data_IF_171703549500
#
_entry.id   IF_171703549500
#
_cell.length_a   1.000
_cell.length_b   1.000
_cell.length_c   1.000
_cell.angle_alpha   90.00
_cell.angle_beta   90.00
_cell.angle_gamma   90.00
#
_symmetry.space_group_name_H-M   'P 1'
#
loop_
_entity.id
_entity.type
_entity.pdbx_description
1 polymer ?
#
# COMPACT_ATOMS: atom_id res chain seq x y z
N UNK A 1 -17.01 -15.07 -19.01
CA UNK A 1 -16.81 -14.13 -19.13
C UNK A 1 -15.84 -14.23 -20.83
N UNK A 2 -14.78 -14.98 -21.00
CA UNK A 2 -13.81 -14.98 -22.02
C UNK A 2 -15.10 -15.27 -23.35
N UNK A 3 -15.79 -16.37 -23.02
CA UNK A 3 -16.63 -17.20 -24.38
C UNK A 3 -17.74 -15.10 -24.57
N UNK A 4 -18.18 -14.81 -23.77
CA UNK A 4 -18.87 -13.60 -23.74
C UNK A 4 -17.92 -12.65 -24.56
N UNK A 5 -16.80 -12.34 -24.31
CA UNK A 5 -16.04 -11.41 -25.09
C UNK A 5 -15.67 -11.96 -26.54
N UNK A 6 -15.60 -12.96 -27.14
CA UNK A 6 -15.16 -14.09 -28.08
C UNK A 6 -16.59 -13.51 -28.93
N UNK A 7 -17.93 -13.64 -28.41
CA UNK A 7 -18.96 -13.19 -29.01
C UNK A 7 -19.77 -11.81 -28.94
N UNK A 8 -19.11 -10.83 -28.50
CA UNK A 8 -19.44 -9.51 -28.42
C UNK A 8 -19.33 -9.07 -29.59
N UNK A 9 -20.27 -8.09 -30.42
CA UNK A 9 -19.64 -7.28 -31.59
C UNK A 9 -19.23 -5.88 -31.28
N UNK A 10 -19.14 -5.43 -30.22
CA UNK A 10 -18.83 -4.10 -29.99
C UNK A 10 -17.72 -3.91 -29.65
N UNK A 11 -16.97 -2.53 -30.03
CA UNK A 11 -15.67 -2.33 -29.57
C UNK A 11 -15.53 -2.00 -28.34
N UNK A 12 -16.20 -2.22 -27.56
CA UNK A 12 -16.04 -2.31 -25.92
C UNK A 12 -16.91 -2.86 -24.90
N UNK A 13 -16.63 -3.71 -24.46
CA UNK A 13 -16.49 -4.88 -23.24
C UNK A 13 -17.33 -4.40 -22.07
N UNK A 14 -18.36 -4.64 -21.55
CA UNK A 14 -18.78 -4.14 -20.63
C UNK A 14 -18.97 -6.05 -19.68
N UNK A 15 -18.49 -6.03 -18.47
CA UNK A 15 -18.75 -7.19 -17.58
C UNK A 15 -19.41 -6.64 -16.73
N UNK A 16 -20.39 -7.09 -16.08
CA UNK A 16 -21.31 -6.64 -15.19
C UNK A 16 -22.22 -7.79 -14.54
N UNK A 17 -22.47 -7.50 -12.96
CA UNK A 17 -22.51 -8.84 -12.44
C UNK A 17 -23.88 -8.63 -12.69
N UNK A 18 -24.75 -10.26 -12.73
CA UNK A 18 -26.14 -9.97 -12.81
C UNK A 18 -27.49 -9.50 -11.32
N UNK A 19 -26.10 -9.02 -10.40
CA UNK A 19 -27.11 -8.65 -9.02
C UNK A 19 -26.56 -7.03 -8.90
N UNK A 20 -26.11 -6.71 -10.11
CA UNK A 20 -26.02 -4.75 -10.14
C UNK A 20 -26.88 -4.36 -10.10
N UNK A 21 -27.47 -3.31 -9.58
CA UNK A 21 -28.48 -2.13 -9.32
C UNK A 21 -28.09 -1.13 -9.71
N UNK A 22 -29.00 -0.30 -10.79
CA UNK A 22 -28.65 1.10 -10.94
C UNK A 22 -29.40 2.18 -10.00
N UNK A 23 -28.76 3.05 -10.06
CA UNK A 23 -29.47 4.18 -8.98
C UNK A 23 -30.09 5.11 -9.49
N UNK A 24 -31.03 5.43 -9.22
CA UNK A 24 -31.63 6.72 -9.67
C UNK A 24 -32.79 6.82 -10.79
N UNK A 25 -34.18 6.82 -10.58
CA UNK A 25 -35.32 6.87 -11.43
C UNK A 25 -35.53 8.23 -12.31
N UNK A 26 -34.41 8.93 -12.72
CA UNK A 26 -34.52 10.52 -13.44
C UNK A 26 -33.70 10.44 -14.55
N UNK A 27 -33.46 9.11 -15.87
CA UNK A 27 -33.21 8.76 -16.42
C UNK A 27 -32.40 10.07 -16.95
N UNK A 28 -33.08 11.15 -17.09
CA UNK A 28 -32.24 12.25 -17.87
C UNK A 28 -31.06 13.05 -17.77
N UNK A 29 -30.34 13.10 -16.76
CA UNK A 29 -29.39 13.73 -16.38
C UNK A 29 -28.08 12.94 -16.16
N UNK A 30 -28.19 12.06 -15.64
CA UNK A 30 -26.69 10.66 -15.86
C UNK A 30 -26.80 9.38 -16.74
N UNK A 31 -26.03 9.91 -17.32
CA UNK A 31 -26.32 8.50 -18.11
C UNK A 31 -24.86 7.76 -18.08
N UNK A 32 -24.44 6.62 -16.78
CA UNK A 32 -23.63 6.24 -16.47
C UNK A 32 -22.84 5.12 -17.24
N UNK A 33 -23.95 4.72 -18.46
CA UNK A 33 -23.18 4.10 -19.42
C UNK A 33 -22.44 4.85 -20.38
N UNK A 34 -22.72 6.09 -20.58
CA UNK A 34 -22.11 6.87 -21.51
C UNK A 34 -21.01 7.44 -20.69
N UNK A 35 -20.56 8.18 -19.67
CA UNK A 35 -19.64 8.27 -18.64
C UNK A 35 -18.42 6.97 -18.89
N UNK A 36 -18.82 5.93 -18.72
CA UNK A 36 -17.85 4.58 -18.43
C UNK A 36 -17.21 4.49 -19.83
N UNK A 37 -18.08 4.70 -20.99
CA UNK A 37 -17.90 4.57 -22.33
C UNK A 37 -16.65 5.74 -22.91
N UNK A 38 -17.26 7.00 -22.26
CA UNK A 38 -16.24 7.70 -22.23
C UNK A 38 -14.54 8.05 -21.99
N UNK A 39 -14.82 7.43 -20.80
CA UNK A 39 -13.78 7.05 -20.27
C UNK A 39 -12.83 5.51 -20.90
N UNK A 40 -13.07 4.94 -20.97
CA UNK A 40 -12.99 3.78 -21.98
C UNK A 40 -12.46 3.46 -23.11
N UNK A 41 -12.50 4.83 -23.67
CA UNK A 41 -12.22 5.52 -25.34
C UNK A 41 -11.06 5.89 -24.82
N UNK A 42 -10.49 6.44 -23.79
CA UNK A 42 -9.48 7.54 -23.63
C UNK A 42 -8.03 6.24 -24.26
N UNK A 43 -7.18 6.41 -24.52
CA UNK A 43 -5.51 5.71 -25.20
C UNK A 43 -5.40 5.22 -24.08
N UNK A 44 -5.12 5.97 -23.27
CA UNK A 44 -4.21 5.63 -21.94
C UNK A 44 -5.04 4.69 -20.92
N UNK A 45 -6.73 4.62 -20.72
CA UNK A 45 -7.47 3.77 -20.19
C UNK A 45 -7.23 2.48 -20.12
N UNK A 46 -6.66 1.06 -19.37
CA UNK A 46 -7.13 0.30 -19.26
C UNK A 46 -8.31 -0.29 -19.26
N UNK A 47 -8.96 -0.74 -18.03
CA UNK A 47 -10.06 -0.87 -17.24
C UNK A 47 -10.76 0.31 -16.89
N UNK A 48 -12.22 0.45 -16.71
CA UNK A 48 -12.80 1.44 -16.29
C UNK A 48 -13.76 0.66 -15.30
N UNK A 49 -13.81 1.10 -13.85
CA UNK A 49 -14.72 1.05 -13.10
C UNK A 49 -15.74 1.73 -12.75
N UNK A 50 -17.00 1.23 -11.44
CA UNK A 50 -18.05 2.41 -10.78
C UNK A 50 -17.56 2.35 -9.71
N UNK A 51 -18.05 3.06 -9.01
CA UNK A 51 -18.40 3.67 -7.29
C UNK A 51 -19.44 2.49 -6.95
N UNK A 52 -19.52 0.65 -6.18
CA UNK A 52 -20.61 0.39 -5.76
C UNK A 52 -20.85 0.54 -4.60
N UNK A 53 -21.88 0.75 -3.85
CA UNK A 53 -22.56 0.83 -2.74
C UNK A 53 -23.19 -0.67 -2.36
N UNK A 54 -23.35 -1.05 -0.79
CA UNK A 54 -24.77 -2.11 -0.27
C UNK A 54 -25.66 -1.69 -0.64
N UNK A 55 -26.47 -2.29 -0.69
CA UNK A 55 -28.08 -2.31 -1.46
C UNK A 55 -28.33 -1.33 -0.24
N UNK A 56 -29.65 -0.30 -0.99
CA UNK A 56 -30.28 0.24 0.16
C UNK A 56 -29.65 1.13 1.22
N UNK A 57 -28.06 1.29 1.16
CA UNK A 57 -27.45 2.12 2.29
C UNK A 57 -26.46 3.07 1.52
N UNK A 58 -25.73 4.21 2.51
CA UNK A 58 -24.31 4.77 1.86
C UNK A 58 -23.25 4.21 2.39
N UNK A 59 -23.11 2.34 2.64
CA UNK A 59 -22.06 2.03 2.74
C UNK A 59 -21.18 1.43 1.49
N UNK A 60 -20.01 1.84 1.33
CA UNK A 60 -19.04 1.99 0.04
C UNK A 60 -19.14 -0.10 0.26
N UNK A 61 -19.38 -0.45 -0.99
CA UNK A 61 -18.53 -1.33 -1.28
C UNK A 61 -17.25 -1.67 -1.80
N UNK A 62 -16.93 -0.85 -3.06
CA UNK A 62 -16.08 -0.62 -4.09
C UNK A 62 -15.81 1.00 -4.36
N UNK A 63 -14.91 1.45 -3.80
CA UNK A 63 -13.97 2.43 -5.09
C UNK A 63 -13.02 2.11 -4.74
N UNK A 64 -12.18 1.53 -5.78
CA UNK A 64 -11.16 0.93 -6.72
C UNK A 64 -10.57 -0.55 -5.56
N UNK A 65 -9.33 -0.84 -5.84
CA UNK A 65 -8.66 -1.86 -5.22
C UNK A 65 -7.22 -1.60 -5.10
N UNK A 66 -6.80 -1.85 -3.70
CA UNK A 66 -5.34 -1.48 -3.37
C UNK A 66 -4.71 -2.62 -3.13
N UNK A 67 -3.08 -2.07 -2.86
CA UNK A 67 -2.07 -3.56 -2.77
C UNK A 67 -1.27 -2.71 -1.42
N UNK A 68 -1.26 -3.20 -0.69
CA UNK A 68 -0.74 -3.19 0.53
C UNK A 68 -0.23 -4.29 1.66
N UNK A 69 1.20 -3.87 2.64
CA UNK A 69 1.73 -4.79 2.67
C UNK A 69 0.88 -5.85 3.99
N UNK A 70 0.20 -5.45 4.49
CA UNK A 70 -0.84 -6.55 5.74
C UNK A 70 -1.32 -7.41 4.75
N UNK A 71 -2.43 -6.68 3.90
CA UNK A 71 -3.56 -7.10 3.01
C UNK A 71 -3.17 -7.29 1.51
N UNK A 72 -3.33 -7.99 0.71
CA UNK A 72 -3.43 -7.84 -0.48
C UNK A 72 -4.96 -7.60 -1.50
N UNK A 73 -4.67 -6.82 -2.45
CA UNK A 73 -5.81 -6.50 -3.10
C UNK A 73 -7.31 -6.11 -1.94
N UNK A 74 -7.21 -5.26 -1.34
CA UNK A 74 -8.30 -5.05 -0.70
C UNK A 74 -8.96 -3.92 -1.05
N UNK A 75 -10.48 -3.87 -0.97
CA UNK A 75 -11.45 -2.42 -1.58
C UNK A 75 -11.29 -1.54 -0.23
N UNK A 76 -10.45 -0.42 -1.26
CA UNK A 76 -10.73 0.79 -0.87
C UNK A 76 -11.65 1.60 -0.04
N UNK A 77 -12.02 1.55 1.67
CA UNK A 77 -13.36 2.22 2.22
C UNK A 77 -14.25 1.26 2.12
N UNK A 78 -13.68 -0.24 1.75
CA UNK A 78 -15.00 -1.07 2.25
C UNK A 78 -15.74 -1.03 3.81
N UNK A 79 -17.05 -1.17 3.72
CA UNK A 79 -17.66 -0.77 4.82
C UNK A 79 -17.32 0.33 5.66
N UNK A 80 -16.97 1.71 4.92
CA UNK A 80 -17.16 3.01 5.25
C UNK A 80 -18.70 3.88 4.86
N UNK A 81 -19.62 4.68 5.11
CA UNK A 81 -20.06 5.60 5.43
C UNK A 81 -19.11 6.39 3.66
N UNK A 82 -20.36 6.75 2.95
CA UNK A 82 -19.97 7.11 1.65
C UNK A 82 -20.47 8.77 1.57
N UNK A 83 -19.40 9.27 2.86
CA UNK A 83 -19.87 11.26 3.09
C UNK A 83 -18.85 11.80 3.05
N UNK A 84 -18.80 13.31 3.52
CA UNK A 84 -17.71 14.49 3.73
C UNK A 84 -16.59 13.82 5.01
N UNK A 85 -17.12 12.36 5.37
CA UNK A 85 -15.61 12.82 6.19
C UNK A 85 -14.67 11.82 5.57
N UNK A 86 -15.19 11.00 4.33
CA UNK A 86 -13.78 10.45 3.60
C UNK A 86 -12.33 11.52 3.14
N UNK A 87 -11.27 11.13 3.91
CA UNK A 87 -10.09 12.43 3.93
C UNK A 87 -9.95 12.52 2.61
N UNK A 88 -9.60 13.93 1.89
CA UNK A 88 -9.63 14.28 1.01
C UNK A 88 -10.60 13.80 -0.61
N UNK A 89 -12.08 13.69 0.32
CA UNK A 89 -13.01 13.47 -0.90
C UNK A 89 -12.92 12.99 -1.65
N UNK A 90 -11.99 11.72 -1.88
CA UNK A 90 -11.66 10.35 -2.79
C UNK A 90 -12.72 9.85 -2.80
N UNK A 91 -13.70 9.56 -2.29
CA UNK A 91 -14.98 8.97 -3.29
C UNK A 91 -15.66 9.64 -3.78
N UNK A 92 -15.36 10.87 -3.92
CA UNK A 92 -16.79 11.75 -4.94
C UNK A 92 -15.12 12.00 -5.99
N UNK A 93 -14.11 11.53 -6.21
CA UNK A 93 -12.95 11.88 -7.49
C UNK A 93 -12.75 11.05 -8.29
N UNK A 94 -12.93 11.40 -9.17
CA UNK A 94 -12.19 10.03 -10.33
C UNK A 94 -10.81 9.85 -10.49
N UNK A 95 -10.21 8.62 -10.50
CA UNK A 95 -8.90 8.22 -10.28
C UNK A 95 -8.75 7.24 -10.73
N UNK A 96 -6.75 7.29 -11.34
CA UNK A 96 -6.31 6.27 -11.65
C UNK A 96 -5.87 5.02 -10.23
N UNK A 97 -6.14 4.23 -10.19
CA UNK A 97 -6.41 2.91 -8.98
C UNK A 97 -5.40 2.00 -9.77
N UNK A 98 -5.01 0.34 -8.76
CA UNK A 98 -4.20 -0.33 -9.59
C UNK A 98 -5.59 -1.47 -10.12
N UNK A 99 -6.38 -1.84 -9.31
CA UNK A 99 -7.76 -2.08 -9.56
C UNK A 99 -8.78 -1.95 -9.56
N UNK A 100 -9.69 -2.38 -10.86
CA UNK A 100 -11.41 -2.08 -10.24
C UNK A 100 -12.25 -3.65 -10.37
N UNK A 101 -12.85 -3.78 -9.85
CA UNK A 101 -13.73 -4.94 -9.62
C UNK A 101 -14.62 -5.30 -10.77
N UNK A 102 -14.55 -7.04 -11.00
CA UNK A 102 -15.00 -7.55 -11.78
C UNK A 102 -16.80 -7.00 -12.19
N UNK A 103 -17.22 -7.21 -10.91
CA UNK A 103 -18.51 -6.28 -10.67
C UNK A 103 -19.63 -5.46 -11.65
N UNK A 104 -18.74 -4.22 -11.91
CA UNK A 104 -18.78 -3.54 -12.82
C UNK A 104 -17.49 -3.33 -13.52
N UNK A 105 -17.33 -3.80 -15.20
CA UNK A 105 -15.89 -3.69 -15.49
C UNK A 105 -15.94 -3.33 -16.94
N UNK A 106 -15.68 -1.62 -17.31
CA UNK A 106 -15.52 -1.92 -18.92
C UNK A 106 -14.47 -1.66 -19.45
N UNK A 107 -13.64 -2.02 -20.29
CA UNK A 107 -13.00 -2.36 -21.25
C UNK A 107 -13.01 -2.19 -23.22
N UNK A 108 -11.74 -0.96 -23.13
CA UNK A 108 -11.95 -1.73 -25.41
C UNK A 108 -11.78 -3.20 -25.39
N UNK A 109 -12.45 -3.81 -26.52
CA UNK A 109 -11.90 -5.08 -26.73
C UNK A 109 -10.42 -5.05 -27.14
N UNK A 110 -10.24 -4.51 -27.70
CA UNK A 110 -8.59 -4.63 -28.36
C UNK A 110 -7.74 -4.69 -27.35
N UNK A 111 -7.81 -3.69 -26.36
CA UNK A 111 -7.34 -4.00 -25.46
C UNK A 111 -7.14 -5.27 -24.03
N UNK A 112 -8.75 -6.10 -24.24
CA UNK A 112 -8.92 -7.15 -23.50
C UNK A 112 -7.92 -8.27 -24.15
N UNK A 113 -8.18 -8.61 -25.31
CA UNK A 113 -7.33 -9.12 -26.59
C UNK A 113 -6.24 -9.38 -26.29
N UNK A 114 -5.45 -7.75 -26.46
CA UNK A 114 -4.17 -7.87 -26.16
C UNK A 114 -3.75 -8.15 -24.50
N UNK A 115 -4.22 -8.37 -24.13
CA UNK A 115 -4.04 -8.56 -22.51
C UNK A 115 -4.24 -10.37 -22.33
N UNK A 116 -5.03 -11.04 -23.11
CA UNK A 116 -5.10 -12.38 -23.25
C UNK A 116 -6.88 -12.64 -22.87
N UNK A 117 -7.80 -11.81 -22.04
CA UNK A 117 -9.02 -11.96 -21.33
C UNK A 117 -8.57 -12.18 -20.00
N UNK A 118 -9.51 -12.61 -19.46
CA UNK A 118 -9.05 -12.97 -17.87
C UNK A 118 -8.77 -14.27 -17.96
N UNK A 119 -7.51 -14.90 -16.99
CA UNK A 119 -6.88 -16.17 -17.09
C UNK A 119 -7.86 -16.98 -16.03
N UNK A 120 -8.30 -18.33 -17.07
CA UNK A 120 -8.87 -19.12 -16.35
C UNK A 120 -8.60 -20.06 -15.26
N UNK A 121 -7.08 -20.12 -15.19
CA UNK A 121 -6.50 -20.11 -14.03
C UNK A 121 -7.15 -19.89 -12.35
N UNK A 122 -7.43 -18.65 -12.58
CA UNK A 122 -8.46 -18.08 -11.28
C UNK A 122 -9.78 -18.29 -11.24
N UNK A 123 -10.13 -19.09 -10.56
CA UNK A 123 -11.29 -19.53 -10.26
C UNK A 123 -12.61 -19.10 -10.29
N UNK A 124 -12.61 -18.22 -9.22
CA UNK A 124 -13.18 -17.36 -8.58
C UNK A 124 -12.76 -15.89 -7.83
N UNK A 125 -11.61 -15.88 -7.65
CA UNK A 125 -11.42 -14.46 -7.57
C UNK A 125 -10.14 -14.16 -8.30
N UNK A 126 -9.66 -12.59 -7.91
CA UNK A 126 -8.25 -12.22 -8.38
C UNK A 126 -8.22 -12.15 -10.08
N UNK A 127 -9.63 -12.73 -10.81
CA UNK A 127 -9.55 -12.67 -12.49
C UNK A 127 -9.15 -11.16 -13.19
N UNK A 128 -9.78 -10.11 -12.28
CA UNK A 128 -10.29 -8.81 -12.11
C UNK A 128 -8.83 -8.40 -11.85
N UNK A 129 -8.70 -8.61 -10.72
CA UNK A 129 -7.20 -8.11 -10.33
C UNK A 129 -5.70 -8.34 -11.15
N UNK A 130 -5.90 -9.95 -11.99
CA UNK A 130 -4.89 -9.82 -12.88
C UNK A 130 -4.82 -9.64 -13.73
N UNK A 131 -5.94 -9.39 -14.39
CA UNK A 131 -6.25 -8.17 -15.87
C UNK A 131 -5.49 -7.13 -15.53
N UNK A 132 -6.38 -6.23 -14.56
CA UNK A 132 -6.26 -4.82 -13.99
C UNK A 132 -4.50 -4.97 -14.35
N UNK A 133 -3.57 -5.85 -13.55
CA UNK A 133 -2.09 -5.55 -13.43
C UNK A 133 -1.43 -6.28 -14.71
N UNK A 134 -2.02 -6.73 -15.41
CA UNK A 134 -1.55 -7.28 -16.68
C UNK A 134 -1.65 -5.60 -17.71
N UNK A 135 -2.64 -4.58 -17.60
CA UNK A 135 -3.06 -3.65 -18.09
C UNK A 135 -2.37 -2.69 -17.95
N UNK A 136 -1.81 -2.62 -17.06
CA UNK A 136 -0.93 -1.74 -15.74
C UNK A 136 0.17 -1.94 -16.64
N UNK A 137 0.70 -2.94 -16.49
CA UNK A 137 2.28 -3.54 -17.01
C UNK A 137 2.39 -3.63 -18.51
N UNK A 138 1.71 -3.53 -19.27
CA UNK A 138 1.28 -3.30 -20.59
C UNK A 138 1.12 -0.99 -21.07
N UNK A 139 1.50 -0.73 -19.50
CA UNK A 139 0.97 0.86 -19.73
C UNK A 139 -0.17 1.10 -19.81
N UNK A 140 -1.04 0.69 -19.58
CA UNK A 140 -2.31 1.09 -19.15
C UNK A 140 -2.70 1.91 -17.94
N UNK A 141 -3.91 2.55 -17.59
CA UNK A 141 -4.39 3.39 -16.06
C UNK A 141 -5.57 2.35 -16.43
N UNK A 142 -5.73 1.56 -14.84
CA UNK A 142 -7.10 1.50 -14.67
C UNK A 142 -8.06 2.68 -13.86
N UNK A 143 -8.93 3.20 -14.20
CA UNK A 143 -9.68 3.75 -13.64
C UNK A 143 -10.90 3.89 -12.63
N UNK A 144 -11.27 4.86 -11.72
CA UNK A 144 -12.40 4.18 -11.12
C UNK A 144 -13.28 5.78 -11.20
N UNK A 145 -14.37 5.59 -11.32
CA UNK A 145 -15.41 6.60 -11.89
C UNK A 145 -16.11 6.68 -10.76
N UNK A 146 -16.03 7.92 -9.59
CA UNK A 146 -17.02 7.70 -8.65
C UNK A 146 -18.14 8.83 -9.15
N UNK A 147 -18.15 9.43 -10.28
CA UNK A 147 -19.17 9.91 -10.27
C UNK A 147 -20.91 8.94 -11.31
N UNK A 148 -20.32 7.63 -11.16
CA UNK A 148 -20.93 6.65 -11.73
C UNK A 148 -21.03 5.95 -10.27
N UNK A 149 -22.77 5.80 -9.80
CA UNK A 149 -22.73 5.08 -8.33
C UNK A 149 -23.87 3.84 -8.55
N UNK A 150 -23.45 2.46 -8.30
CA UNK A 150 -24.21 1.43 -8.58
C UNK A 150 -24.68 1.02 -6.90
N UNK A 151 -25.49 0.11 -6.94
CA UNK A 151 -25.93 -0.81 -6.26
C UNK A 151 -25.12 -2.41 -6.09
N UNK A 152 -24.46 -2.92 -5.77
CA UNK A 152 -23.99 -4.08 -5.98
C UNK A 152 -24.66 -5.46 -4.54
N UNK A 153 -26.05 -6.31 -5.01
CA UNK A 153 -26.18 -6.60 -3.97
C UNK A 153 -25.52 -8.17 -3.63
N UNK A 154 -24.22 -8.04 -3.60
CA UNK A 154 -23.11 -8.84 -3.16
C UNK A 154 -23.29 -9.51 -1.58
N UNK A 155 -23.28 -10.86 -1.43
CA UNK A 155 -23.96 -11.55 -0.18
C UNK A 155 -24.87 -12.50 0.15
N UNK A 156 -25.43 -11.54 -0.72
CA UNK A 156 -27.09 -12.85 -0.79
C UNK A 156 -26.86 -14.26 -1.29
N UNK A 157 -26.01 -14.40 -2.11
CA UNK A 157 -25.28 -15.76 -2.66
C UNK A 157 -24.17 -16.17 -1.95
N UNK A 158 -23.32 -15.39 -1.23
CA UNK A 158 -21.90 -16.21 -1.09
C UNK A 158 -22.00 -16.20 0.16
N UNK A 159 -22.49 -16.00 1.24
CA UNK A 159 -22.71 -15.42 3.12
C UNK A 159 -21.17 -14.83 3.57
N UNK A 160 -21.11 -15.09 4.40
CA UNK A 160 -19.53 -13.78 5.10
C UNK A 160 -18.56 -14.50 4.68
N UNK A 161 -17.83 -14.05 4.43
CA UNK A 161 -16.28 -14.92 3.49
C UNK A 161 -15.03 -14.54 4.73
N UNK A 162 -15.64 -14.16 6.28
CA UNK A 162 -15.17 -14.37 7.03
C UNK A 162 -14.78 -15.55 7.88
N UNK A 163 -15.49 -15.88 7.72
CA UNK A 163 -16.08 -17.93 8.66
C UNK A 163 -15.24 -19.18 7.73
N UNK A 164 -14.97 -19.14 6.65
CA UNK A 164 -14.96 -19.73 5.91
C UNK A 164 -13.40 -20.31 5.24
N UNK A 165 -12.62 -21.58 6.12
CA UNK A 165 -11.63 -21.57 6.13
C UNK A 165 -10.76 -21.97 4.88
N UNK A 166 -11.61 -22.20 3.81
CA UNK A 166 -11.50 -23.21 2.59
C UNK A 166 -11.43 -22.04 1.52
N UNK A 167 -12.67 -20.88 1.82
CA UNK A 167 -12.97 -19.62 0.91
C UNK A 167 -11.39 -18.57 1.41
N UNK A 168 -10.77 -18.71 2.58
CA UNK A 168 -9.70 -18.04 3.08
C UNK A 168 -8.61 -18.64 2.19
N UNK A 169 -8.27 -19.90 2.11
CA UNK A 169 -7.57 -21.05 1.51
C UNK A 169 -7.58 -20.73 0.10
N UNK A 170 -8.49 -20.35 -0.66
CA UNK A 170 -8.54 -20.46 -2.03
C UNK A 170 -8.09 -19.13 -2.57
N UNK A 171 -8.36 -17.90 -1.46
CA UNK A 171 -7.63 -16.34 -2.01
C UNK A 171 -6.80 -16.34 -1.45
N UNK A 172 -5.97 -16.89 -0.46
CA UNK A 172 -4.34 -16.98 -0.42
C UNK A 172 -3.97 -17.58 -1.90
N UNK A 173 -4.28 -18.51 -1.87
CA UNK A 173 -3.66 -19.14 -3.34
C UNK A 173 -3.93 -18.04 -4.73
N UNK A 174 -5.14 -17.71 -4.66
CA UNK A 174 -5.11 -16.55 -5.84
C UNK A 174 -4.25 -15.94 -5.38
N UNK A 175 -4.31 -15.03 -4.33
CA UNK A 175 -2.79 -14.25 -3.71
C UNK A 175 -1.26 -14.68 -4.94
N UNK A 176 -0.64 -15.87 -4.17
CA UNK A 176 0.10 -16.02 -4.37
C UNK A 176 0.25 -16.39 -6.05
N UNK A 177 -0.44 -16.69 -6.42
CA UNK A 177 -0.42 -17.06 -8.23
C UNK A 177 -0.31 -15.41 -8.47
N UNK A 178 -0.87 -14.80 -8.25
CA UNK A 178 -1.35 -13.34 -8.34
C UNK A 178 0.47 -12.69 -8.41
N UNK A 179 1.19 -12.74 -7.45
CA UNK A 179 2.24 -12.49 -7.17
C UNK A 179 3.45 -13.31 -7.84
N UNK A 180 3.03 -14.53 -8.37
CA UNK A 180 4.37 -15.07 -8.73
C UNK A 180 3.88 -14.59 -10.19
N UNK A 181 2.86 -14.03 -10.84
CA UNK A 181 2.91 -13.65 -12.55
C UNK A 181 3.16 -12.12 -12.48
N UNK A 182 2.60 -11.21 -11.36
CA UNK A 182 3.10 -10.29 -11.32
C UNK A 182 3.70 -9.40 -10.32
N UNK A 183 5.30 -10.24 -10.07
CA UNK A 183 6.54 -10.08 -9.12
C UNK A 183 6.64 -8.59 -8.40
N UNK A 184 6.87 -7.56 -9.52
CA UNK A 184 6.77 -6.36 -9.35
C UNK A 184 6.17 -5.38 -8.78
N UNK A 185 4.78 -6.23 -8.45
CA UNK A 185 3.41 -5.41 -7.59
C UNK A 185 3.36 -5.98 -6.74
N UNK A 186 4.40 -7.22 -5.97
CA UNK A 186 4.40 -7.57 -4.85
C UNK A 186 4.11 -6.56 -3.85
N UNK A 187 3.40 -6.62 -2.61
CA UNK A 187 2.93 -5.63 -1.67
C UNK A 187 3.25 -4.17 -2.41
N UNK A 188 2.97 -4.07 -3.34
CA UNK A 188 3.09 -2.81 -3.87
C UNK A 188 2.43 -1.70 -5.16
N UNK A 189 1.81 -0.73 -4.90
CA UNK A 189 1.07 0.15 -5.33
C UNK A 189 1.12 0.85 -5.98
N UNK A 190 1.98 1.42 -7.08
CA UNK A 190 1.96 2.55 -7.67
C UNK A 190 0.78 3.90 -7.80
N UNK A 191 -0.45 3.76 -7.06
CA UNK A 191 -1.45 4.58 -6.78
C UNK A 191 -1.54 4.83 -5.30
N UNK A 192 -0.56 3.76 -4.60
CA UNK A 192 -1.21 4.03 -3.08
C UNK A 192 -0.26 4.57 -2.17
N UNK A 193 0.04 5.55 -2.18
CA UNK A 193 1.42 6.48 -1.18
C UNK A 193 2.04 5.62 0.11
N UNK A 194 3.55 5.37 -0.01
CA UNK A 194 3.91 4.57 1.22
C UNK A 194 3.69 5.26 2.42
N UNK A 195 3.24 6.89 2.59
CA UNK A 195 3.08 7.47 3.46
C UNK A 195 1.68 7.20 4.08
N UNK A 196 0.86 6.21 3.27
CA UNK A 196 -1.05 6.08 3.63
C UNK A 196 -0.23 4.84 4.78
N UNK A 197 -1.66 4.45 5.78
CA UNK A 197 -1.41 3.11 6.07
C UNK A 197 -1.34 1.66 5.69
N UNK A 198 -0.36 0.81 5.92
CA UNK A 198 -0.23 -0.30 5.70
C UNK A 198 -0.68 -1.15 6.13
N UNK A 199 -1.88 -1.43 6.96
CA UNK A 199 -2.86 -2.29 7.72
C UNK A 199 -4.35 -1.87 7.42
N UNK A 200 -4.27 -0.98 6.77
CA UNK A 200 -6.02 -0.96 6.76
C UNK A 200 -6.64 -0.37 5.79
N UNK A 201 -7.60 -0.58 4.75
CA UNK A 201 -8.28 -0.35 3.44
C UNK A 201 -8.57 1.41 3.45
N UNK A 202 -8.55 2.12 4.92
CA UNK A 202 -9.25 3.76 5.37
C UNK A 202 -8.69 5.13 4.75
N UNK A 203 -7.48 4.64 3.44
CA UNK A 203 -6.84 6.29 2.62
C UNK A 203 -5.78 6.67 4.19
N UNK A 204 -5.88 6.72 4.78
CA UNK A 204 -5.14 7.32 6.48
C UNK A 204 -4.11 7.68 6.14
N UNK A 205 -3.40 8.61 6.83
CA UNK A 205 -1.98 8.32 6.79
C UNK A 205 -1.45 7.70 7.77
N UNK A 206 -0.12 6.65 7.54
CA UNK A 206 0.39 5.99 8.23
C UNK A 206 0.20 6.31 9.26
N UNK A 207 0.58 5.64 10.89
CA UNK A 207 1.10 5.72 11.69
C UNK A 207 2.27 6.38 12.12
N UNK A 208 2.63 5.91 10.87
CA UNK A 208 4.39 6.59 10.83
C UNK A 208 4.79 7.61 9.36
N UNK A 209 4.27 8.77 9.44
CA UNK A 209 4.42 9.45 8.43
C UNK A 209 5.75 10.15 8.58
N UNK A 210 6.25 9.22 6.88
CA UNK A 210 8.22 9.28 6.95
C UNK A 210 7.93 9.81 5.33
N UNK A 211 8.50 10.84 5.14
CA UNK A 211 9.49 10.89 3.67
C UNK A 211 10.79 11.01 3.79
N UNK A 212 11.25 9.46 3.39
CA UNK A 212 12.15 8.86 3.23
C UNK A 212 13.19 9.74 2.77
N UNK A 213 13.84 9.98 3.51
CA UNK A 213 15.73 10.74 2.74
C UNK A 213 16.35 9.79 2.87
N UNK A 214 16.79 9.28 1.70
CA UNK A 214 18.13 8.59 1.53
C UNK A 214 18.97 9.40 1.86
N UNK A 215 19.70 9.16 2.22
CA UNK A 215 20.66 9.71 3.29
C UNK A 215 22.33 8.88 2.80
N UNK A 216 23.69 9.42 2.45
CA UNK A 216 24.31 8.65 2.16
C UNK A 216 25.03 8.76 3.15
N UNK A 217 25.54 7.81 3.56
CA UNK A 217 26.67 7.52 5.07
C UNK A 217 27.67 7.88 4.84
N UNK A 218 28.34 8.88 5.77
CA UNK A 218 29.85 9.34 5.81
C UNK A 218 30.97 8.86 6.95
N UNK A 219 31.76 8.09 5.96
CA UNK A 219 32.86 7.60 6.76
C UNK A 219 33.25 8.26 8.09
N UNK A 220 33.35 7.97 9.25
CA UNK A 220 33.77 8.49 10.48
C UNK A 220 34.94 7.52 11.49
N UNK A 221 35.57 6.96 10.92
CA UNK A 221 36.15 5.96 11.69
C UNK A 221 37.15 6.72 12.85
N UNK A 222 36.98 7.61 13.00
CA UNK A 222 37.38 8.46 14.43
C UNK A 222 36.63 8.59 15.00
N UNK A 223 35.39 8.14 14.76
CA UNK A 223 34.23 8.76 15.83
C UNK A 223 33.55 7.28 15.88
N UNK A 224 34.45 6.08 15.61
CA UNK A 224 34.05 4.90 16.38
C UNK A 224 33.51 4.63 17.68
N UNK A 225 32.26 3.82 18.15
CA UNK A 225 32.21 3.77 19.02
C UNK A 225 33.01 2.61 19.60
N UNK A 226 33.51 3.19 21.07
CA UNK A 226 34.81 1.98 21.73
C UNK A 226 33.24 0.91 22.91
N UNK A 227 33.64 0.06 22.63
CA UNK A 227 32.84 -1.29 23.18
C UNK A 227 32.92 -1.10 24.55
N UNK A 228 33.59 -0.19 25.54
CA UNK A 228 33.70 0.01 26.86
C UNK A 228 33.03 1.23 26.72
N UNK A 229 32.20 2.35 25.96
CA UNK A 229 31.25 3.56 26.15
C UNK A 229 30.05 3.57 25.86
N UNK A 230 30.08 2.48 25.76
CA UNK A 230 27.99 2.11 25.07
C UNK A 230 27.26 2.11 26.41
N UNK A 231 25.94 2.33 26.46
CA UNK A 231 25.19 2.07 27.45
C UNK A 231 23.83 1.35 26.87
N UNK A 232 23.75 0.15 27.21
CA UNK A 232 22.41 -0.30 26.89
C UNK A 232 21.24 0.30 27.50
N UNK A 233 20.41 0.52 26.58
CA UNK A 233 19.05 1.24 27.71
C UNK A 233 17.79 0.89 27.11
N UNK A 234 16.83 0.46 27.38
CA UNK A 234 15.31 0.05 26.99
C UNK A 234 14.82 1.26 26.14
N UNK A 235 15.29 2.10 26.38
CA UNK A 235 14.56 3.32 25.80
C UNK A 235 15.25 4.04 24.29
N UNK A 236 16.09 2.86 23.97
CA UNK A 236 17.37 3.25 22.72
C UNK A 236 16.85 1.82 21.84
N UNK A 237 16.18 1.96 20.86
CA UNK A 237 16.18 0.64 19.84
C UNK A 237 16.21 1.47 18.27
N UNK A 238 16.63 0.44 17.56
CA UNK A 238 16.53 0.68 16.13
C UNK A 238 16.28 -0.95 15.92
N UNK A 239 15.40 -0.91 14.50
CA UNK A 239 15.12 -2.14 13.83
C UNK A 239 15.55 -1.76 12.17
N UNK A 240 15.78 -2.91 12.13
CA UNK A 240 15.82 -3.01 10.28
C UNK A 240 14.84 -3.18 9.68
N UNK A 241 14.28 -2.67 8.72
CA UNK A 241 13.20 -2.91 7.72
C UNK A 241 14.00 -2.38 6.58
N UNK A 242 13.70 -3.51 5.64
CA UNK A 242 13.86 -3.98 4.29
C UNK A 242 12.97 -4.14 3.54
N UNK A 243 12.93 -2.63 2.34
CA UNK A 243 11.43 -3.19 1.33
C UNK A 243 12.71 -2.60 -0.06
N UNK A 244 12.33 -4.08 -0.91
CA UNK A 244 12.86 -3.88 -2.52
C UNK A 244 14.05 -3.08 -2.51
N UNK A 245 15.37 -3.70 -2.37
CA UNK A 245 17.02 -2.87 -1.89
C UNK A 245 17.40 -2.19 -1.40
N UNK A 246 15.93 -1.40 -0.75
CA UNK A 246 16.76 0.09 0.24
C UNK A 246 16.64 -0.21 1.59
N UNK A 247 17.83 0.11 1.97
CA UNK A 247 17.78 -0.12 3.14
C UNK A 247 17.54 1.21 4.29
N UNK A 248 16.58 0.47 5.44
CA UNK A 248 15.38 1.73 6.03
C UNK A 248 15.84 1.11 7.59
N UNK A 249 16.14 1.96 8.15
CA UNK A 249 16.70 1.74 9.77
C UNK A 249 15.30 2.90 10.63
N UNK A 250 14.72 1.75 11.42
CA UNK A 250 13.75 2.38 12.38
C UNK A 250 13.77 2.18 13.63
N UNK A 251 13.44 3.36 14.45
CA UNK A 251 13.72 3.27 15.89
C UNK A 251 13.06 4.42 16.86
N UNK A 252 13.67 4.20 18.25
CA UNK A 252 13.17 5.40 19.16
C UNK A 252 14.10 5.44 20.00
N UNK A 253 14.54 7.19 20.44
CA UNK A 253 15.36 7.56 21.52
C UNK A 253 14.68 8.20 22.10
N UNK A 254 14.93 8.06 23.58
CA UNK A 254 14.32 9.14 24.49
C UNK A 254 15.34 8.34 25.89
N UNK A 255 15.19 9.21 26.86
CA UNK A 255 15.45 9.07 28.24
C UNK A 255 14.65 9.76 29.44
N UNK A 256 13.78 8.70 30.01
CA UNK A 256 12.76 9.11 30.92
C UNK A 256 11.80 10.17 29.89
N UNK A 257 11.76 11.63 29.93
CA UNK A 257 11.00 12.82 29.82
C UNK A 257 11.41 13.41 28.64
N UNK A 258 12.61 13.08 28.43
CA UNK A 258 13.20 13.74 27.13
C UNK A 258 13.60 12.64 26.17
N UNK A 259 13.11 12.93 24.92
CA UNK A 259 13.32 12.57 23.69
C UNK A 259 14.64 13.51 22.78
N UNK A 260 15.47 12.49 21.81
CA UNK A 260 16.85 12.49 21.48
C UNK A 260 16.24 13.11 19.99
N UNK A 261 15.88 14.26 19.65
CA UNK A 261 15.52 14.62 18.33
C UNK A 261 16.40 14.61 17.14
N UNK A 262 16.50 14.19 15.91
CA UNK A 262 17.62 13.07 15.06
C UNK A 262 18.54 13.05 15.61
N UNK A 263 18.51 11.84 16.24
CA UNK A 263 19.78 11.48 16.45
C UNK A 263 20.60 11.07 15.59
N UNK A 264 21.91 10.69 15.75
CA UNK A 264 22.72 9.94 14.89
C UNK A 264 23.07 8.70 14.79
N UNK A 265 23.40 7.82 13.48
CA UNK A 265 23.24 6.10 13.82
C UNK A 265 24.59 6.07 13.29
N UNK A 266 25.52 5.22 14.34
CA UNK A 266 26.65 4.57 13.69
C UNK A 266 26.56 3.24 13.20
N UNK A 267 26.63 2.74 12.05
CA UNK A 267 27.06 1.47 11.55
C UNK A 267 28.71 1.56 11.59
N UNK A 268 29.05 0.19 12.22
CA UNK A 268 30.70 -0.36 12.20
C UNK A 268 30.72 -1.50 12.84
N UNK A 269 32.03 -1.83 11.85
CA UNK A 269 32.81 -3.29 12.04
C UNK A 269 33.77 -2.99 12.22
N UNK A 270 35.14 -4.03 11.96
CA UNK A 270 36.58 -3.77 12.03
C UNK A 270 37.25 -2.61 11.46
N UNK A 271 36.86 -3.10 10.07
CA UNK A 271 37.51 -2.36 9.00
C UNK A 271 36.70 -0.59 8.93
N UNK A 272 35.82 -0.73 8.47
CA UNK A 272 34.51 0.92 8.77
C UNK A 272 33.94 1.74 9.83
N UNK A 273 33.54 2.87 9.73
CA UNK A 273 32.75 3.28 10.57
C UNK A 273 32.39 4.14 9.89
N UNK A 274 30.38 3.84 9.78
CA UNK A 274 29.53 4.91 8.97
C UNK A 274 28.88 5.75 9.94
N UNK A 275 28.76 6.66 10.43
CA UNK A 275 27.32 7.82 10.35
C UNK A 275 26.49 8.27 9.60
N UNK A 276 25.40 8.50 10.31
CA UNK A 276 24.30 8.61 9.24
C UNK A 276 23.02 9.34 10.05
N UNK A 277 22.62 10.61 9.97
CA UNK A 277 21.48 11.31 10.44
C UNK A 277 20.08 11.14 10.55
N UNK A 278 19.61 10.24 11.52
CA UNK A 278 18.25 10.24 10.95
C UNK A 278 17.52 11.31 11.03
N UNK A 279 15.83 11.21 11.25
CA UNK A 279 15.39 11.96 11.09
C UNK A 279 14.21 11.51 12.10
N UNK A 280 13.84 12.31 12.97
CA UNK A 280 12.82 12.18 14.59
C UNK A 280 11.37 12.76 13.34
N UNK A 281 10.54 11.36 14.03
CA UNK A 281 9.18 10.93 13.01
C UNK A 281 8.13 11.78 14.65
N UNK A 282 7.28 12.58 14.19
CA UNK A 282 6.00 13.00 14.75
C UNK A 282 5.27 11.68 15.19
N UNK A 283 5.21 11.31 16.71
CA UNK A 283 3.78 10.37 16.42
C UNK A 283 3.41 10.33 17.95
N UNK A 284 2.02 11.06 17.88
CA UNK A 284 1.17 11.37 18.84
C UNK A 284 0.82 10.89 19.88
N UNK A 285 0.94 9.52 19.49
CA UNK A 285 0.59 8.61 20.39
C UNK A 285 1.64 7.69 21.02
N UNK A 286 3.00 7.99 20.74
CA UNK A 286 4.25 6.81 20.76
C UNK A 286 3.97 7.28 22.66
N UNK A 287 4.17 8.16 23.25
CA UNK A 287 3.99 8.26 24.57
C UNK A 287 3.40 7.26 25.70
N UNK A 288 1.68 6.81 25.04
CA UNK A 288 1.02 6.64 25.19
C UNK A 288 1.12 5.14 25.65
N UNK A 289 1.62 4.64 24.14
CA UNK A 289 2.14 3.42 23.64
C UNK A 289 3.52 2.44 24.84
N UNK A 290 4.08 3.78 24.65
CA UNK A 290 5.34 3.37 25.94
C UNK A 290 4.96 3.58 27.04
N UNK A 291 3.77 3.93 27.94
CA UNK A 291 3.62 3.92 29.22
C UNK A 291 4.21 5.08 30.25
N UNK A 292 4.42 6.32 29.35
CA UNK A 292 5.17 7.62 29.94
C UNK A 292 4.21 8.70 29.91
N UNK A 293 4.32 9.38 31.70
CA UNK A 293 3.84 10.53 31.36
C UNK A 293 3.47 11.59 30.82
N UNK A 294 4.64 12.23 29.83
CA UNK A 294 5.42 13.18 29.23
C UNK A 294 5.52 12.87 27.56
N UNK A 295 4.88 13.74 27.11
CA UNK A 295 4.76 14.09 25.53
C UNK A 295 6.60 13.87 24.81
N UNK A 296 6.18 12.60 24.14
CA UNK A 296 8.14 12.48 23.68
C UNK A 296 7.48 12.16 22.23
N UNK A 297 7.04 12.77 21.39
CA UNK A 297 6.28 12.48 20.14
C UNK A 297 7.51 12.63 19.21
N UNK A 298 8.39 13.21 19.43
CA UNK A 298 9.77 13.04 18.30
C UNK A 298 11.10 11.89 18.77
N UNK A 299 10.20 11.19 19.62
CA UNK A 299 11.62 10.13 19.97
C UNK A 299 11.25 9.15 18.99
N UNK A 300 10.51 8.77 18.23
CA UNK A 300 10.46 7.96 16.70
C UNK A 300 11.25 8.38 16.04
N UNK A 301 12.34 7.55 14.98
CA UNK A 301 12.75 8.24 13.98
C UNK A 301 12.81 7.26 12.62
N UNK A 302 13.49 7.55 11.69
CA UNK A 302 13.79 6.83 10.40
C UNK A 302 14.84 7.37 9.63
N UNK A 303 15.35 6.32 9.16
CA UNK A 303 16.56 6.82 8.17
C UNK A 303 17.16 5.75 7.24
N UNK A 304 16.46 6.24 5.68
CA UNK A 304 16.80 5.53 4.56
C UNK A 304 18.21 5.50 4.30
N UNK A 305 18.73 4.70 3.83
CA UNK A 305 20.26 4.67 3.86
C UNK A 305 20.63 4.16 2.38
N UNK A 306 21.34 5.30 2.04
CA UNK A 306 21.96 4.71 0.66
C UNK A 306 23.17 4.00 0.81
N UNK A 307 23.53 2.96 0.47
CA UNK A 307 24.73 1.96 0.48
C UNK A 307 25.11 1.89 -0.17
N UNK A 308 24.89 2.51 -1.73
CA UNK A 308 25.89 2.65 -2.96
C UNK A 308 27.35 2.88 -2.49
N UNK A 309 27.65 3.77 -1.81
CA UNK A 309 29.03 4.12 -1.18
C UNK A 309 29.69 2.85 0.02
N UNK A 310 28.65 1.88 0.46
CA UNK A 310 28.76 1.24 2.20
C UNK A 310 29.52 -0.04 1.17
N UNK A 311 30.83 -0.39 2.15
CA UNK A 311 30.91 -1.70 1.59
C UNK A 311 30.04 -2.87 2.25
N UNK A 312 30.50 -3.95 1.71
CA UNK A 312 29.45 -5.24 1.96
C UNK A 312 30.23 -5.92 3.71
N UNK A 313 29.14 -6.13 4.54
CA UNK A 313 29.31 -6.85 5.42
C UNK A 313 28.42 -6.79 6.62
N UNK A 314 28.68 -6.90 7.74
CA UNK A 314 27.70 -6.96 9.21
C UNK A 314 28.52 -6.33 9.62
N UNK A 315 27.10 -5.11 10.32
CA UNK A 315 27.79 -3.44 10.77
C UNK A 315 26.71 -3.96 12.02
N UNK A 316 27.81 -3.55 13.44
CA UNK A 316 26.70 -3.41 14.35
C UNK A 316 26.83 -1.57 14.34
N UNK A 317 25.37 -1.39 15.27
CA UNK A 317 24.50 -0.45 15.43
C UNK A 317 24.42 -0.28 16.46
N UNK A 318 24.45 1.62 16.35
CA UNK A 318 24.61 2.30 17.94
C UNK A 318 23.79 3.85 17.35
N UNK A 319 23.45 4.33 18.47
CA UNK A 319 22.84 5.96 18.47
C UNK A 319 23.72 6.56 19.85
N UNK A 320 23.85 7.92 18.89
CA UNK A 320 24.99 8.97 19.47
C UNK A 320 23.40 10.00 19.92
N UNK A 321 23.22 10.00 21.34
CA UNK A 321 22.24 11.14 21.78
C UNK A 321 22.87 11.64 23.06
N UNK A 322 22.83 13.11 22.97
CA UNK A 322 23.30 13.41 24.63
C UNK A 322 25.21 13.63 24.53
N UNK A 323 25.92 13.27 23.31
CA UNK A 323 27.37 12.82 23.27
C UNK A 323 27.93 11.63 24.02
N UNK A 324 26.30 10.64 24.16
CA UNK A 324 26.89 9.39 24.86
C UNK A 324 26.36 8.26 23.78
N UNK A 325 26.90 7.19 23.85
CA UNK A 325 26.39 6.06 22.62
C UNK A 325 25.73 5.32 23.39
N UNK A 326 24.84 4.51 22.77
CA UNK A 326 24.29 3.95 22.92
C UNK A 326 23.73 2.45 21.89
N UNK A 327 23.82 1.30 22.87
CA UNK A 327 23.68 0.11 21.83
C UNK A 327 22.35 0.08 21.23
N UNK A 328 22.54 -0.03 20.17
CA UNK A 328 20.86 -0.65 19.86
C UNK A 328 20.77 -2.00 19.84
N UNK A 329 21.70 -2.48 20.03
CA UNK A 329 21.30 -4.49 19.95
C UNK A 329 20.71 -4.94 18.54
N UNK A 330 21.13 -4.36 17.79
CA UNK A 330 21.14 -4.64 16.16
C UNK A 330 22.30 -4.62 15.44
N UNK A 331 21.95 -5.88 14.60
CA UNK A 331 23.43 -5.52 13.69
C UNK A 331 22.40 -5.69 12.55
N UNK A 332 23.29 -4.93 11.31
CA UNK A 332 22.82 -4.55 9.93
C UNK A 332 23.89 -4.86 9.07
N UNK A 333 23.32 -5.69 7.89
CA UNK A 333 23.55 -6.46 6.82
C UNK A 333 23.47 -5.78 5.66
N UNK A 334 24.68 -5.48 5.21
CA UNK A 334 24.75 -4.87 3.72
C UNK A 334 25.68 -5.52 2.63
N UNK A 335 24.59 -5.65 1.99
CA UNK A 335 24.55 -6.58 0.32
C UNK A 335 25.35 -6.11 -0.34
N UNK A 336 26.58 -7.10 -1.19
CA UNK A 336 27.31 -6.00 -2.11
C UNK A 336 26.53 -6.23 -3.48
#
# INVERSE_FOLDING_TARGET
CNIGAVKAKGNLLLFLNDDIEIIGQDYEDTDWLSILVGQAKQESTGAVGAKLLYPDSSYIQHVGVINYESSCFAHLYAKAVDDDNIKAHRNYADYDCLCVTGACFMIEKAKFDKAGGFDEAFEVTHNDVDICLTLYEQGYYNVLRNDVVLFHHESFSRGDDEVDEEKNRRNMHARDMTYEKHPKLEKYDPFYSPLLTQTDNNYRFGDEIYSVIYRKPQKADRLRPAAGYMEVSPTVKVTETGYHDDMQLRGFAYNGNKEYYNPVIFLWNEQNCYRIKAQSVCDRAFHLRKGVDKNINYAPFFCGIDTTDMESGTYRCAIRADGKYYDAQTDVVIDG
#
